data_IF_541141674551
#
_entry.id   IF_541141674551
#
_cell.length_a   1.000
_cell.length_b   1.000
_cell.length_c   1.000
_cell.angle_alpha   90.00
_cell.angle_beta   90.00
_cell.angle_gamma   90.00
#
_symmetry.space_group_name_H-M   'P 1'
#
loop_
_entity.id
_entity.type
_entity.pdbx_description
1 polymer ?
#
# COMPACT_ATOMS: atom_id res chain seq x y z
N UNK A 1 1.12 -8.91 13.17
CA UNK A 1 2.22 -8.17 12.44
C UNK A 1 1.59 -7.09 11.78
N UNK A 2 1.95 -5.92 11.56
CA UNK A 2 1.57 -4.70 10.31
C UNK A 2 0.88 -5.51 9.05
N UNK A 3 1.57 -6.14 8.68
CA UNK A 3 0.70 -6.65 7.28
C UNK A 3 -0.32 -7.39 7.61
N UNK A 4 -0.22 -8.39 8.59
CA UNK A 4 -1.69 -9.37 8.60
C UNK A 4 -3.00 -8.22 9.33
N UNK A 5 -2.42 -6.73 9.87
CA UNK A 5 -3.56 -5.96 10.46
C UNK A 5 -4.23 -5.64 9.49
N UNK A 6 -3.32 -4.92 8.09
CA UNK A 6 -3.97 -4.63 7.07
C UNK A 6 -4.10 -5.52 6.07
N UNK A 7 -4.38 -7.00 6.05
CA UNK A 7 -4.46 -7.61 5.29
C UNK A 7 -5.96 -8.62 5.93
N UNK A 8 -6.36 -8.44 7.01
CA UNK A 8 -6.70 -9.32 7.82
C UNK A 8 -7.53 -8.66 8.69
N UNK A 9 -7.00 -7.76 9.17
CA UNK A 9 -8.12 -6.68 10.10
C UNK A 9 -8.53 -5.74 10.27
N UNK A 10 -9.32 -5.31 8.94
CA UNK A 10 -10.09 -4.83 8.30
C UNK A 10 -10.48 -4.15 7.19
N UNK A 11 -10.86 -2.87 6.67
CA UNK A 11 -11.13 -2.54 5.29
C UNK A 11 -10.78 -1.38 5.08
N UNK A 12 -10.26 -0.68 3.64
CA UNK A 12 -10.61 0.83 3.66
C UNK A 12 -11.72 1.26 3.42
N UNK A 13 -12.98 1.35 3.79
CA UNK A 13 -13.81 2.06 3.41
C UNK A 13 -14.32 3.69 2.77
N UNK A 14 -14.44 3.68 1.84
CA UNK A 14 -14.00 4.70 0.84
C UNK A 14 -15.73 5.42 0.29
N UNK A 15 -16.16 6.63 0.55
CA UNK A 15 -16.60 7.23 0.24
C UNK A 15 -18.42 6.68 0.87
N UNK A 16 -18.27 6.28 2.29
CA UNK A 16 -19.33 5.05 3.12
C UNK A 16 -19.60 3.99 1.92
N UNK A 17 -19.56 3.72 0.91
CA UNK A 17 -20.16 2.68 0.01
C UNK A 17 -18.79 1.60 -0.74
N UNK A 18 -17.71 1.76 -0.94
CA UNK A 18 -16.67 1.13 -1.27
C UNK A 18 -15.92 0.02 0.01
N UNK A 19 -16.08 -0.77 0.36
CA UNK A 19 -15.38 -1.49 1.01
C UNK A 19 -14.17 -2.46 0.23
N UNK A 20 -12.82 -1.91 0.16
CA UNK A 20 -11.64 -2.25 -0.14
C UNK A 20 -10.95 -2.98 0.85
N UNK A 21 -10.54 -4.25 0.08
CA UNK A 21 -9.86 -5.32 1.05
C UNK A 21 -8.35 -5.52 0.77
N UNK A 22 -7.63 -5.16 0.93
CA UNK A 22 -6.51 -5.37 0.86
C UNK A 22 -5.91 -6.76 0.45
N UNK A 23 -5.66 -7.33 -0.73
CA UNK A 23 -4.98 -8.55 -1.29
C UNK A 23 -3.86 -8.75 -1.25
N UNK A 24 -2.84 -8.04 -1.74
CA UNK A 24 -1.44 -7.68 -0.99
C UNK A 24 -1.01 -6.05 -0.91
N UNK A 25 -0.15 -6.04 -0.23
CA UNK A 25 0.43 -5.05 0.20
C UNK A 25 2.09 -4.98 -0.28
N UNK A 26 2.89 -3.93 -0.36
CA UNK A 26 3.94 -3.67 -0.05
C UNK A 26 4.60 -2.74 0.15
N UNK A 27 5.90 -2.98 0.82
CA UNK A 27 6.71 -2.38 2.09
C UNK A 27 7.68 -1.21 1.28
N UNK A 28 7.40 0.19 1.35
CA UNK A 28 9.12 0.85 0.83
C UNK A 28 8.97 1.46 2.18
N UNK A 29 10.63 1.37 2.18
CA UNK A 29 11.45 2.02 3.59
C UNK A 29 13.00 2.48 3.03
N UNK A 30 13.16 3.85 3.67
CA UNK A 30 14.39 4.40 2.99
C UNK A 30 14.92 5.19 4.32
N UNK A 31 15.71 4.85 5.02
CA UNK A 31 16.78 6.01 5.78
C UNK A 31 17.29 7.32 5.17
N UNK A 32 16.99 8.34 5.50
CA UNK A 32 17.36 9.39 5.32
C UNK A 32 18.50 10.32 5.75
N UNK A 33 19.67 9.23 7.04
CA UNK A 33 20.53 9.46 7.37
C UNK A 33 21.57 9.48 6.22
N UNK A 34 22.73 10.16 6.41
CA UNK A 34 23.89 10.27 5.70
C UNK A 34 24.10 8.24 5.47
N UNK A 35 24.46 8.37 3.46
CA UNK A 35 24.64 6.99 2.84
C UNK A 35 25.82 6.01 3.66
N UNK A 36 25.58 4.90 4.38
CA UNK A 36 25.99 4.30 4.85
C UNK A 36 25.38 3.04 4.66
N UNK A 37 26.56 1.90 4.49
CA UNK A 37 26.27 0.47 3.88
C UNK A 37 24.92 -0.24 5.20
N UNK A 38 25.00 0.53 6.21
CA UNK A 38 23.82 -0.43 7.53
C UNK A 38 22.77 0.13 7.29
N UNK A 39 22.16 1.15 7.07
CA UNK A 39 21.15 1.43 6.51
C UNK A 39 20.43 1.36 4.92
N UNK A 40 19.12 0.99 4.96
CA UNK A 40 18.37 0.70 4.09
C UNK A 40 17.66 2.19 3.34
N UNK A 41 18.36 2.22 2.23
CA UNK A 41 18.14 3.31 1.44
C UNK A 41 17.48 2.81 -0.25
N UNK A 42 15.85 3.34 0.10
CA UNK A 42 15.23 3.03 -1.34
C UNK A 42 14.71 3.47 -2.09
N UNK A 43 15.44 3.71 -3.10
CA UNK A 43 15.62 4.95 -4.31
C UNK A 43 14.10 5.07 -4.74
N UNK A 44 13.38 3.81 -4.86
CA UNK A 44 11.96 3.24 -5.22
C UNK A 44 10.57 3.92 -4.38
N UNK A 45 11.59 4.29 -3.40
CA UNK A 45 10.29 5.02 -2.33
C UNK A 45 9.84 6.76 -2.97
N UNK A 46 8.67 6.87 -2.74
CA UNK A 46 8.47 8.23 -3.80
C UNK A 46 8.23 9.22 -2.81
N UNK A 47 8.00 9.43 -1.84
CA UNK A 47 8.33 10.61 -1.09
C UNK A 47 9.26 10.86 -0.18
N UNK A 48 10.66 10.47 -0.94
CA UNK A 48 11.90 10.84 -0.74
C UNK A 48 12.53 12.17 -0.94
N UNK A 49 13.50 13.14 -0.43
CA UNK A 49 14.22 13.72 -1.27
C UNK A 49 14.82 12.98 -2.54
N UNK A 50 14.73 14.17 -3.46
CA UNK A 50 15.44 13.24 -4.83
C UNK A 50 17.37 13.26 -5.02
N UNK A 51 17.96 12.26 -4.94
CA UNK A 51 19.19 11.80 -5.03
C UNK A 51 20.00 12.64 -5.71
N UNK A 52 19.40 13.21 -7.09
CA UNK A 52 19.67 13.62 -8.32
C UNK A 52 19.88 15.29 -8.92
N UNK A 53 19.26 16.00 -7.60
CA UNK A 53 19.10 17.39 -6.98
C UNK A 53 20.70 17.87 -6.47
N UNK A 54 21.48 18.50 -7.32
CA UNK A 54 22.69 19.03 -6.84
C UNK A 54 22.27 19.79 -5.60
N UNK A 55 21.40 19.85 -4.89
CA UNK A 55 20.75 20.68 -3.57
C UNK A 55 20.14 19.33 -2.96
N UNK A 56 20.81 18.21 -2.77
CA UNK A 56 19.40 17.55 -1.46
C UNK A 56 19.14 18.33 -0.26
N UNK A 57 19.60 19.45 -0.31
CA UNK A 57 19.36 20.67 1.27
C UNK A 57 18.48 21.46 0.53
N UNK A 58 17.91 21.84 -0.62
CA UNK A 58 16.75 22.56 -1.22
C UNK A 58 15.66 22.27 -1.55
N UNK A 59 15.69 20.70 -1.86
CA UNK A 59 14.09 20.14 -1.98
C UNK A 59 13.88 19.57 -0.30
N UNK A 60 13.13 20.06 0.42
CA UNK A 60 12.71 18.87 1.45
C UNK A 60 11.14 18.46 1.51
N UNK A 61 10.99 17.99 0.66
CA UNK A 61 9.60 16.80 0.66
C UNK A 61 9.24 17.15 1.82
N UNK A 62 7.83 17.03 2.24
CA UNK A 62 7.37 17.43 3.71
C UNK A 62 7.35 15.70 4.16
N UNK A 63 7.82 15.85 5.75
CA UNK A 63 7.34 14.59 6.17
C UNK A 63 6.08 13.76 5.84
N UNK A 64 5.17 12.99 5.94
CA UNK A 64 3.84 12.68 6.25
C UNK A 64 3.86 12.19 7.48
N UNK A 65 2.62 12.04 7.87
CA UNK A 65 2.22 12.07 9.48
C UNK A 65 1.92 10.58 9.23
N UNK A 66 2.04 9.83 10.18
CA UNK A 66 1.81 8.17 10.52
C UNK A 66 0.50 8.08 10.22
N UNK A 67 0.26 7.13 9.50
CA UNK A 67 -1.55 7.12 8.89
C UNK A 67 -1.98 8.02 8.02
N UNK A 68 -0.92 8.82 6.94
CA UNK A 68 -1.58 9.69 6.19
C UNK A 68 -1.57 8.95 4.73
N UNK A 69 -2.77 8.93 4.44
CA UNK A 69 -2.91 8.47 2.55
C UNK A 69 -2.20 9.57 1.33
N UNK A 70 -1.66 8.81 0.76
CA UNK A 70 -0.50 9.09 0.01
C UNK A 70 -0.63 8.66 -1.43
N UNK A 71 -1.79 9.03 -2.69
CA UNK A 71 -1.72 9.24 -4.19
C UNK A 71 -0.70 9.27 -4.97
N UNK A 72 -0.42 8.09 -5.70
CA UNK A 72 0.85 8.27 -6.84
C UNK A 72 0.34 7.46 -7.82
N UNK A 73 0.94 7.47 -8.77
CA UNK A 73 0.75 6.98 -10.35
C UNK A 73 0.58 5.24 -10.25
N UNK A 74 1.08 4.72 -8.98
CA UNK A 74 0.58 3.33 -9.14
C UNK A 74 0.21 2.90 -7.48
N UNK A 75 -0.66 3.71 -7.15
CA UNK A 75 -2.04 3.81 -6.41
C UNK A 75 -2.16 4.61 -4.76
N UNK A 76 -2.41 3.74 -4.13
CA UNK A 76 -2.23 4.68 -2.47
C UNK A 76 -1.53 3.59 -1.91
N UNK A 77 -0.58 4.61 -0.98
CA UNK A 77 0.28 4.39 -0.21
C UNK A 77 -0.36 4.75 1.73
N UNK A 78 0.04 3.91 2.45
CA UNK A 78 0.14 4.24 3.64
C UNK A 78 0.87 4.82 4.48
N UNK A 79 1.27 6.01 4.74
CA UNK A 79 2.98 6.34 5.43
C UNK A 79 2.90 5.87 6.93
N UNK A 80 4.10 6.22 7.26
CA UNK A 80 4.83 5.80 8.96
C UNK A 80 5.80 6.31 9.08
N UNK A 81 6.19 7.75 8.09
CA UNK A 81 7.82 7.94 8.59
C UNK A 81 7.93 8.54 9.83
N UNK A 82 8.63 8.57 9.94
CA UNK A 82 9.75 9.60 10.86
C UNK A 82 10.36 10.41 10.78
N UNK A 83 9.87 11.77 10.85
CA UNK A 83 11.03 13.05 10.91
C UNK A 83 12.24 12.82 11.02
N UNK A 84 13.20 13.51 9.94
CA UNK A 84 14.99 13.42 9.95
C UNK A 84 15.24 12.00 10.05
N UNK A 85 14.87 11.10 10.36
CA UNK A 85 15.13 9.47 10.40
C UNK A 85 15.06 8.43 9.16
N UNK A 86 14.05 8.27 8.91
CA UNK A 86 13.18 7.49 7.92
C UNK A 86 12.03 7.94 7.06
N UNK A 87 11.70 7.89 5.72
CA UNK A 87 10.41 7.39 5.18
C UNK A 87 9.84 5.93 4.98
N UNK A 88 8.80 5.70 4.84
CA UNK A 88 8.45 4.54 5.25
C UNK A 88 6.86 4.31 5.01
N UNK A 89 6.05 3.54 3.81
CA UNK A 89 5.23 3.48 3.16
C UNK A 89 4.91 1.75 2.86
N UNK A 90 3.08 2.10 2.97
CA UNK A 90 3.08 0.39 2.82
C UNK A 90 1.94 0.70 1.39
N UNK A 91 2.35 0.44 0.40
CA UNK A 91 0.97 0.55 -1.11
C UNK A 91 0.21 -0.68 -0.91
N UNK A 92 -1.21 -0.45 -0.89
CA UNK A 92 -2.05 -1.38 -1.26
C UNK A 92 -1.75 -1.90 -2.70
N UNK A 93 -1.14 -3.13 -2.49
CA UNK A 93 -0.78 -3.28 -4.03
C UNK A 93 -1.68 -3.83 -5.41
N UNK A 94 -2.63 -5.14 -4.62
CA UNK A 94 -3.89 -5.27 -5.19
C UNK A 94 -4.92 -5.25 -4.25
N UNK A 95 -6.39 -5.49 -4.57
CA UNK A 95 -7.38 -5.08 -3.48
C UNK A 95 -8.73 -5.70 -4.30
N UNK A 96 -9.67 -6.25 -3.46
CA UNK A 96 -10.83 -6.84 -3.75
C UNK A 96 -12.21 -5.50 -3.51
N UNK A 97 -12.97 -5.45 -3.39
CA UNK A 97 -14.25 -4.30 -3.44
C UNK A 97 -15.18 -4.94 -3.62
N UNK A 98 -15.87 -4.52 -2.29
CA UNK A 98 -17.57 -4.96 -2.38
C UNK A 98 -17.94 -3.52 -2.43
N UNK A 99 -18.63 -3.24 -2.90
CA UNK A 99 -20.03 -2.42 -2.66
C UNK A 99 -21.40 -2.87 -2.70
N UNK A 100 -21.22 -1.72 -1.14
CA UNK A 100 -22.26 -1.86 -0.43
C UNK A 100 -23.87 -1.85 -0.88
N UNK A 101 -23.80 -0.96 -2.00
CA UNK A 101 -25.39 -0.95 -2.75
C UNK A 101 -25.82 -1.70 -3.44
N UNK A 102 -24.37 -2.41 -3.87
CA UNK A 102 -24.84 -3.64 -4.57
C UNK A 102 -25.05 -5.25 -3.59
N UNK A 103 -24.96 -5.07 -2.32
CA UNK A 103 -24.65 -6.05 -1.89
C UNK A 103 -26.06 -6.83 -1.40
N UNK A 104 -27.09 -6.29 -1.54
CA UNK A 104 -28.40 -7.17 -1.99
C UNK A 104 -28.90 -7.80 -2.61
N UNK A 105 -28.19 -7.45 -4.01
CA UNK A 105 -28.12 -8.37 -5.21
C UNK A 105 -27.66 -9.96 -4.94
N UNK A 106 -28.40 -10.56 -5.25
CA UNK A 106 -27.27 -12.29 -4.98
C UNK A 106 -26.07 -12.48 -5.82
N UNK A 107 -25.40 -11.40 -6.51
CA UNK A 107 -24.22 -11.79 -7.16
C UNK A 107 -23.14 -10.32 -7.20
N UNK A 108 -22.41 -10.35 -6.35
CA UNK A 108 -21.32 -9.21 -6.45
C UNK A 108 -20.50 -10.16 -6.94
N UNK A 109 -20.72 -10.41 -8.39
CA UNK A 109 -19.79 -11.38 -9.31
C UNK A 109 -18.72 -11.34 -9.08
N UNK A 110 -17.87 -9.76 -8.70
CA UNK A 110 -16.73 -9.06 -9.17
C UNK A 110 -16.22 -9.15 -7.87
N UNK A 111 -16.57 -9.46 -6.49
CA UNK A 111 -16.28 -9.63 -5.01
C UNK A 111 -14.79 -10.18 -5.12
N UNK A 112 -14.30 -11.41 -5.70
CA UNK A 112 -13.03 -11.91 -6.05
C UNK A 112 -12.45 -11.57 -6.94
N UNK A 113 -12.53 -10.65 -8.25
CA UNK A 113 -11.89 -10.03 -9.12
C UNK A 113 -11.18 -9.17 -8.06
N UNK A 114 -9.63 -9.38 -8.50
CA UNK A 114 -8.79 -9.27 -7.94
C UNK A 114 -7.95 -7.70 -8.54
N UNK A 115 -7.78 -6.44 -8.15
CA UNK A 115 -7.88 -5.38 -8.99
C UNK A 115 -6.04 -4.36 -8.51
N UNK A 116 -6.13 -4.28 -9.23
CA UNK A 116 -4.32 -3.47 -9.50
C UNK A 116 -4.98 -2.07 -9.04
N UNK A 117 -3.58 -1.89 -8.15
CA UNK A 117 -3.18 -0.74 -7.04
C UNK A 117 -4.04 0.75 -7.46
N UNK A 118 -3.90 0.61 -9.28
CA UNK A 118 -4.01 1.84 -9.84
C UNK A 118 -5.50 1.82 -9.89
N UNK A 119 -6.24 1.13 -9.94
CA UNK A 119 -7.44 1.21 -9.97
C UNK A 119 -8.44 1.68 -8.78
N UNK A 120 -7.96 2.08 -7.77
CA UNK A 120 -8.11 2.31 -6.35
C UNK A 120 -8.87 3.76 -6.90
N UNK A 121 -8.32 4.57 -7.73
CA UNK A 121 -8.94 5.86 -8.33
C UNK A 121 -10.10 6.07 -8.28
N UNK A 122 -10.81 4.78 -9.65
CA UNK A 122 -12.27 4.91 -9.50
C UNK A 122 -13.18 4.35 -9.04
N UNK A 123 -12.89 4.35 -7.78
CA UNK A 123 -13.60 3.74 -5.96
C UNK A 123 -13.61 5.16 -5.62
N UNK A 124 -11.99 6.18 -5.44
CA UNK A 124 -11.53 7.74 -5.12
C UNK A 124 -12.54 8.95 -5.69
N UNK A 125 -12.81 8.08 -6.93
CA UNK A 125 -13.89 9.72 -7.77
C UNK A 125 -14.74 9.41 -8.59
N UNK A 126 -15.16 7.76 -7.64
CA UNK A 126 -16.79 7.61 -8.21
C UNK A 126 -17.78 8.52 -7.69
N UNK A 127 -18.54 9.19 -8.66
CA UNK A 127 -19.96 9.69 -9.09
C UNK A 127 -21.06 9.13 -9.06
N UNK A 128 -21.65 9.53 -8.22
CA UNK A 128 -22.96 9.12 -8.30
C UNK A 128 -24.01 9.71 -9.81
N UNK A 129 -24.71 8.86 -11.16
CA UNK A 129 -25.26 9.50 -11.98
C UNK A 129 -25.94 10.50 -11.38
N UNK A 130 -26.79 10.83 -10.32
CA UNK A 130 -27.88 11.64 -10.44
C UNK A 130 -27.46 13.03 -9.60
N UNK A 131 -26.16 12.72 -8.59
CA UNK A 131 -25.28 13.64 -7.74
C UNK A 131 -24.64 14.53 -8.48
N UNK A 132 -25.56 15.76 -8.76
CA UNK A 132 -25.04 16.83 -9.22
C UNK A 132 -24.32 17.68 -8.40
N UNK A 133 -24.05 17.45 -7.23
CA UNK A 133 -23.45 17.80 -6.42
C UNK A 133 -21.78 17.53 -6.43
N UNK A 134 -20.98 17.86 -7.27
CA UNK A 134 -19.50 17.92 -6.43
C UNK A 134 -19.02 18.97 -5.44
N UNK A 135 -19.27 18.50 -4.54
CA UNK A 135 -19.21 18.90 -3.32
C UNK A 135 -18.91 18.09 -1.93
N UNK A 136 -19.09 16.72 -1.92
CA UNK A 136 -18.39 16.36 -0.85
C UNK A 136 -16.86 15.83 -1.14
N UNK A 137 -15.69 16.37 -0.01
CA UNK A 137 -14.31 15.80 0.45
C UNK A 137 -14.80 14.20 0.78
N UNK A 138 -13.57 13.52 -0.85
CA UNK A 138 -13.07 12.20 -0.47
C UNK A 138 -13.36 11.87 1.02
N UNK A 139 -13.91 10.95 1.51
CA UNK A 139 -14.62 10.20 2.77
C UNK A 139 -13.47 8.63 2.59
N UNK A 140 -12.53 9.04 3.46
CA UNK A 140 -11.30 7.37 3.43
C UNK A 140 -11.28 7.21 5.23
N UNK A 141 -12.00 6.16 5.33
CA UNK A 141 -11.68 5.20 6.52
C UNK A 141 -11.07 4.14 6.86
N UNK A 142 -10.41 3.67 8.14
CA UNK A 142 -9.91 2.23 8.15
C UNK A 142 -10.88 1.99 9.14
N UNK A 143 -11.63 1.17 8.84
CA UNK A 143 -12.59 0.21 9.79
C UNK A 143 -12.22 -1.05 10.26
N UNK A 144 -11.81 -1.27 11.83
CA UNK A 144 -11.67 -2.36 11.99
C UNK A 144 -12.42 -4.01 11.88
N UNK A 145 -12.27 -4.86 11.76
CA UNK A 145 -13.13 -5.90 11.93
C UNK A 145 -12.28 -6.71 13.23
N UNK A 146 -13.59 -6.95 14.19
CA UNK A 146 -13.67 -7.20 15.28
C UNK A 146 -12.97 -8.48 15.54
N UNK A 147 -13.28 -9.02 14.18
CA UNK A 147 -11.91 -10.56 14.78
C UNK A 147 -10.85 -10.92 13.92
N UNK A 148 -9.85 -10.81 14.04
CA UNK A 148 -8.46 -11.07 13.93
C UNK A 148 -8.71 -12.43 13.65
N UNK A 149 -8.75 -13.62 12.68
CA UNK A 149 -8.86 -14.68 12.30
C UNK A 149 -7.39 -15.27 13.03
N UNK A 150 -7.09 -16.29 14.18
CA UNK A 150 -5.97 -16.27 15.07
C UNK A 150 -5.31 -16.90 14.44
N UNK A 151 -5.58 -17.72 13.02
CA UNK A 151 -4.43 -18.82 12.59
C UNK A 151 -4.44 -18.20 10.94
N UNK A 152 -3.81 -17.08 10.79
CA UNK A 152 -3.81 -16.11 9.70
C UNK A 152 -2.16 -15.53 9.09
N UNK A 153 -1.46 -16.59 8.86
CA UNK A 153 0.16 -15.71 8.28
C UNK A 153 -0.40 -15.23 6.67
N UNK A 154 -0.12 -13.88 6.81
CA UNK A 154 0.59 -13.25 5.50
C UNK A 154 1.70 -14.04 4.69
N UNK A 155 1.83 -14.31 3.14
CA UNK A 155 2.97 -14.62 2.83
C UNK A 155 4.20 -13.65 2.20
N UNK A 156 5.49 -13.83 2.68
CA UNK A 156 6.35 -12.42 2.55
C UNK A 156 7.13 -13.21 0.93
N UNK A 157 7.37 -12.38 0.42
CA UNK A 157 7.77 -12.83 -0.96
C UNK A 157 8.52 -11.16 -1.55
N UNK A 158 9.37 -11.28 -2.23
CA UNK A 158 9.97 -10.38 -2.73
C UNK A 158 9.42 -9.07 -3.76
N UNK A 159 9.39 -8.22 -3.58
CA UNK A 159 8.44 -6.54 -4.73
C UNK A 159 8.86 -7.23 -6.39
N UNK A 160 7.50 -7.11 -6.91
CA UNK A 160 8.19 -7.31 -8.56
C UNK A 160 8.48 -6.15 -9.45
N UNK A 161 9.51 -6.89 -9.95
CA UNK A 161 10.20 -5.67 -10.66
C UNK A 161 11.08 -4.46 -10.02
N UNK A 162 11.78 -5.01 -9.19
CA UNK A 162 12.75 -4.24 -8.53
C UNK A 162 13.89 -4.96 -8.35
N UNK A 163 14.80 -3.93 -8.76
CA UNK A 163 16.32 -4.75 -8.77
C UNK A 163 17.06 -3.58 -7.50
N UNK A 164 18.06 -4.70 -7.11
CA UNK A 164 18.99 -3.74 -6.38
C UNK A 164 19.27 -2.39 -7.25
N UNK A 165 20.34 -1.74 -6.39
CA UNK A 165 20.99 -0.61 -6.78
C UNK A 165 22.36 -0.86 -6.66
N UNK A 166 23.17 -0.24 -7.52
CA UNK A 166 24.62 -0.40 -7.39
C UNK A 166 25.39 0.82 -6.36
N UNK A 167 26.58 -0.14 -5.68
CA UNK A 167 27.05 0.42 -4.53
C UNK A 167 28.53 1.30 -5.24
N UNK A 168 28.54 2.19 -5.18
CA UNK A 168 29.86 3.29 -5.38
C UNK A 168 31.19 2.90 -4.73
N UNK A 169 32.13 3.15 -5.18
CA UNK A 169 33.57 2.21 -4.79
C UNK A 169 34.02 3.05 -3.27
N UNK A 170 32.76 3.96 -2.70
CA UNK A 170 32.72 4.63 -1.19
C UNK A 170 31.97 3.79 -0.55
N UNK A 171 31.28 2.46 -0.93
CA UNK A 171 30.00 2.00 -0.23
C UNK A 171 28.82 2.71 -0.17
N UNK A 172 29.07 3.74 -0.82
CA UNK A 172 27.22 4.48 -1.18
C UNK A 172 26.19 3.94 -2.27
N UNK A 173 25.25 3.76 -1.57
CA UNK A 173 24.06 3.80 -2.84
C UNK A 173 24.44 4.48 -3.52
N UNK A 174 23.82 4.28 -5.17
CA UNK A 174 23.72 5.05 -6.26
C UNK A 174 22.46 4.81 -6.81
N UNK A 175 22.06 5.75 -7.26
CA UNK A 175 20.91 5.64 -8.52
C UNK A 175 20.27 5.28 -9.30
N UNK A 176 21.69 3.85 -9.62
CA UNK A 176 22.03 3.26 -11.02
C UNK A 176 21.46 2.09 -10.62
N UNK A 177 20.25 1.22 -11.69
CA UNK A 177 19.77 -0.08 -11.30
C UNK A 177 21.04 -0.92 -11.28
N UNK A 178 20.86 -2.21 -10.46
CA UNK A 178 22.08 -3.20 -10.85
C UNK A 178 21.01 -4.14 -11.93
N UNK A 179 21.58 -5.22 -12.18
CA UNK A 179 21.14 -6.16 -13.27
C UNK A 179 20.05 -7.32 -11.81
N UNK A 180 20.92 -7.28 -10.97
CA UNK A 180 20.25 -8.29 -9.82
C UNK A 180 19.01 -7.69 -8.93
N UNK A 181 18.28 -8.72 -8.68
CA UNK A 181 16.91 -8.24 -8.49
C UNK A 181 16.99 -8.08 -6.85
N UNK A 182 16.00 -7.53 -6.56
CA UNK A 182 15.90 -7.25 -4.63
C UNK A 182 15.08 -8.32 -4.07
N UNK A 183 16.08 -8.81 -3.41
CA UNK A 183 15.08 -10.20 -2.88
C UNK A 183 14.61 -10.14 -1.65
N UNK A 184 14.54 -8.79 -1.19
CA UNK A 184 14.03 -8.52 0.53
C UNK A 184 12.52 -8.98 -0.22
N UNK A 185 12.08 -9.20 1.13
CA UNK A 185 10.60 -10.26 1.57
C UNK A 185 9.96 -8.74 2.03
N UNK A 186 9.75 -7.94 1.03
CA UNK A 186 8.78 -6.74 1.25
C UNK A 186 7.20 -6.68 0.98
N UNK A 187 6.82 -7.69 0.23
CA UNK A 187 5.48 -7.68 -0.65
C UNK A 187 4.99 -8.76 -0.04
N UNK A 188 3.49 -8.64 0.82
CA UNK A 188 2.65 -9.59 1.47
C UNK A 188 0.99 -9.61 0.87
N UNK A 189 0.94 -11.10 1.09
CA UNK A 189 -0.27 -11.35 0.47
C UNK A 189 -1.12 -12.55 1.33
N UNK A 190 -2.54 -12.83 1.29
CA UNK A 190 -3.34 -13.21 1.45
C UNK A 190 -2.93 -14.79 0.59
N UNK A 191 -2.52 -15.57 1.77
CA UNK A 191 -2.49 -17.33 1.47
C UNK A 191 -3.66 -18.14 1.70
N UNK A 192 -3.39 -18.74 1.32
CA UNK A 192 -4.29 -20.07 1.52
C UNK A 192 -4.67 -20.66 2.73
N UNK A 193 -6.02 -19.91 2.85
CA UNK A 193 -7.67 -20.52 2.18
C UNK A 193 -7.94 -19.06 1.52
N UNK A 194 -7.63 -18.12 2.33
CA UNK A 194 -7.91 -16.72 2.47
C UNK A 194 -7.69 -15.94 0.51
N UNK A 195 -6.69 -16.72 0.22
CA UNK A 195 -6.73 -15.90 -1.32
C UNK A 195 -7.80 -15.27 -2.23
N UNK A 196 -8.75 -16.02 -1.77
CA UNK A 196 -10.38 -15.04 -2.67
C UNK A 196 -10.85 -14.24 -1.18
N UNK A 197 -11.32 -13.14 -1.22
CA UNK A 197 -11.99 -12.63 -0.53
C UNK A 197 -13.34 -13.50 -0.05
N UNK A 198 -13.85 -14.17 -0.61
CA UNK A 198 -15.18 -15.40 0.09
C UNK A 198 -15.06 -15.94 0.97
N UNK A 199 -13.37 -16.06 0.65
CA UNK A 199 -12.88 -17.26 2.29
C UNK A 199 -12.91 -16.35 2.93
N UNK A 200 -12.17 -15.30 3.03
CA UNK A 200 -11.67 -13.82 4.40
C UNK A 200 -12.99 -14.14 5.27
N UNK A 201 -14.01 -13.60 4.01
CA UNK A 201 -15.06 -12.88 4.57
C UNK A 201 -16.45 -13.79 5.56
N UNK A 202 -16.02 -15.48 4.60
CA UNK A 202 -16.87 -16.63 5.25
C UNK A 202 -15.85 -16.84 6.75
N UNK A 203 -14.93 -16.57 7.03
CA UNK A 203 -14.41 -16.76 7.91
C UNK A 203 -14.76 -16.15 8.97
N UNK A 204 -14.67 -14.66 8.65
CA UNK A 204 -15.38 -13.39 9.44
C UNK A 204 -16.56 -13.55 10.32
N UNK A 205 -17.48 -14.27 10.43
CA UNK A 205 -18.63 -14.50 10.20
C UNK A 205 -18.79 -15.65 11.44
N UNK A 206 -17.93 -16.51 12.14
CA UNK A 206 -18.02 -17.54 12.72
C UNK A 206 -17.68 -16.75 13.95
#
# INVERSE_FOLDING_TARGET
MVADTLLFGGFLLINRRFEIYAHSIEFYFHVEKSANQEFVHDPVMFHRNKLDDADYRTVNTPYLKIGSFYLHKFGLDITFEKEGEYRASILIKTFNVVDRNERSNKANLNRDKRMASSYIYDYLQFMEPDNDTLKSAIQMEWLPELQILPSVCSVAVPRININKFVIDNNGNQTSIKSPEKDTRPWRYYRKEPYHLLTNLLKARRV
#
